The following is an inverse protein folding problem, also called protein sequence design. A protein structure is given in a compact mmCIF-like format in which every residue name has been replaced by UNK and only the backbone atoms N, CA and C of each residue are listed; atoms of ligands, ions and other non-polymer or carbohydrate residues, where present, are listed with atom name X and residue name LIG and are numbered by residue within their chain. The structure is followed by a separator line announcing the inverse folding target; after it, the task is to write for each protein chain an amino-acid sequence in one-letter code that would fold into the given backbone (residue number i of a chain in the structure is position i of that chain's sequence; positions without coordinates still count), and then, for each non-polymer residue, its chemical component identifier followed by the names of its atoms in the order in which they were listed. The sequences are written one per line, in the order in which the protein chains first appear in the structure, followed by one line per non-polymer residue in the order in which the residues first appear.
data_IF_121635020863
#
_entry.id   IF_121635020863
#
_cell.length_a   1.000
_cell.length_b   1.000
_cell.length_c   1.000
_cell.angle_alpha   90.00
_cell.angle_beta   90.00
_cell.angle_gamma   90.00
#
_symmetry.space_group_name_H-M   'P 1'
#
loop_
_entity.id
_entity.type
_entity.pdbx_description
1 polymer ?
#
# COMPACT_ATOMS: atom_id res chain seq x y z
N UNK A 1 8.44 -4.72 5.44
CA UNK A 1 7.78 -4.99 6.31
C UNK A 1 8.83 -5.26 7.49
N UNK A 2 8.68 -4.75 8.82
CA UNK A 2 9.58 -4.10 9.67
C UNK A 2 9.48 -5.98 10.76
N UNK A 3 10.33 -6.14 11.26
CA UNK A 3 10.33 -6.58 12.54
C UNK A 3 10.21 -6.02 13.82
N UNK A 4 8.99 -5.75 14.26
CA UNK A 4 7.93 -5.29 15.27
C UNK A 4 7.05 -5.86 16.21
N UNK A 5 7.01 -5.72 16.96
CA UNK A 5 5.82 -5.86 18.10
C UNK A 5 4.47 -6.36 17.31
N UNK A 6 3.54 -7.11 17.05
CA UNK A 6 2.38 -7.22 16.51
C UNK A 6 1.12 -5.72 17.33
N UNK A 7 1.26 -5.10 16.58
CA UNK A 7 -0.21 -3.65 17.32
C UNK A 7 -1.25 -4.51 17.77
N UNK A 8 -1.88 -5.46 17.22
CA UNK A 8 -2.95 -6.78 17.26
C UNK A 8 -2.99 -7.90 16.76
N UNK A 9 -3.77 -8.51 17.57
CA UNK A 9 -3.59 -10.41 17.25
C UNK A 9 -4.86 -10.62 15.73
N UNK A 10 -3.84 -11.79 15.37
CA UNK A 10 -4.04 -11.74 13.74
C UNK A 10 -3.38 -11.19 13.11
N UNK A 11 -3.44 -11.34 11.30
CA UNK A 11 -3.22 -10.57 10.67
C UNK A 11 -2.80 -8.70 11.01
N UNK A 12 -1.53 -8.89 11.49
CA UNK A 12 -0.92 -7.88 11.80
C UNK A 12 0.69 -7.77 10.88
N UNK A 13 0.90 -5.91 11.00
CA UNK A 13 2.07 -5.93 10.22
C UNK A 13 2.63 -4.53 10.83
N UNK A 14 3.92 -4.31 10.64
CA UNK A 14 4.59 -3.05 10.59
C UNK A 14 5.42 -2.53 9.29
N UNK A 15 4.69 -1.75 8.56
CA UNK A 15 5.62 -1.05 7.06
C UNK A 15 5.69 0.25 7.50
N UNK A 16 7.27 0.65 6.70
CA UNK A 16 7.81 1.79 6.83
C UNK A 16 7.75 2.41 4.98
N UNK A 17 7.01 3.23 5.05
CA UNK A 17 6.55 3.78 3.68
C UNK A 17 8.66 4.95 3.44
N UNK A 18 8.74 5.22 2.21
CA UNK A 18 9.29 5.95 1.84
C UNK A 18 9.12 7.25 1.63
N UNK A 19 7.80 7.60 2.20
CA UNK A 19 7.43 8.99 2.51
C UNK A 19 7.11 8.93 3.63
N UNK A 20 6.98 10.88 4.05
CA UNK A 20 6.41 10.60 5.25
C UNK A 20 5.12 10.23 6.17
N UNK A 21 4.69 9.81 6.75
CA UNK A 21 2.98 8.96 7.18
C UNK A 21 2.13 9.94 6.56
N UNK A 22 2.52 11.52 7.05
CA UNK A 22 1.36 12.46 6.75
C UNK A 22 0.66 12.12 5.70
N UNK A 23 1.78 12.68 4.43
CA UNK A 23 1.65 12.35 2.87
C UNK A 23 0.77 11.37 2.68
N UNK A 24 1.53 10.26 2.96
CA UNK A 24 0.27 8.67 2.83
C UNK A 24 -0.90 8.85 3.16
N UNK A 25 -0.88 9.10 4.53
CA UNK A 25 -2.74 8.94 5.08
C UNK A 25 -3.05 10.40 4.31
N UNK A 26 -2.99 11.60 3.93
CA UNK A 26 -3.21 12.39 3.20
C UNK A 26 -3.83 12.12 1.53
N UNK A 27 -2.80 11.34 1.06
CA UNK A 27 -3.34 10.80 -0.36
C UNK A 27 -4.51 9.63 -0.14
N UNK A 28 -4.39 8.68 0.78
CA UNK A 28 -5.37 7.65 0.93
C UNK A 28 -6.74 8.41 1.56
N UNK A 29 -6.52 9.74 2.67
CA UNK A 29 -8.01 10.60 2.70
C UNK A 29 -8.74 10.70 1.59
N UNK A 30 -7.99 11.35 0.59
CA UNK A 30 -8.40 12.56 -0.65
C UNK A 30 -8.69 11.63 -1.22
N UNK A 31 -7.97 10.41 -2.30
CA UNK A 31 -8.06 9.30 -3.32
C UNK A 31 -9.38 8.30 -2.51
N UNK A 32 -9.71 8.61 -1.26
CA UNK A 32 -11.21 7.76 -0.92
C UNK A 32 -10.63 6.07 -0.91
N UNK A 33 -9.74 5.45 -0.74
CA UNK A 33 -9.29 4.45 -0.97
C UNK A 33 -9.65 4.04 0.38
N UNK A 34 -9.79 2.30 0.09
CA UNK A 34 -10.40 1.21 1.41
C UNK A 34 -9.53 0.94 2.40
N UNK A 35 -10.08 0.58 3.29
CA UNK A 35 -9.29 0.18 4.34
C UNK A 35 -9.12 -1.06 4.41
N UNK A 36 -9.11 -1.92 3.56
CA UNK A 36 -8.48 -3.23 3.23
C UNK A 36 -7.60 -3.09 2.10
N UNK A 37 -6.32 -3.76 2.41
CA UNK A 37 -5.16 -4.31 1.56
C UNK A 37 -4.56 -5.03 1.36
N UNK A 38 -4.05 -5.53 0.41
CA UNK A 38 -3.53 -6.44 -0.21
C UNK A 38 -1.96 -6.05 0.40
N UNK A 39 -1.35 -7.46 1.03
CA UNK A 39 0.27 -7.62 0.99
C UNK A 39 1.10 -8.47 0.14
N UNK A 40 1.88 -8.22 -0.71
CA UNK A 40 2.13 -9.23 -1.60
C UNK A 40 3.83 -9.65 -1.35
N UNK A 41 4.48 -10.73 -1.73
CA UNK A 41 6.04 -10.83 -1.65
C UNK A 41 6.54 -10.39 -2.83
N UNK A 42 7.91 -9.60 -2.62
CA UNK A 42 8.39 -9.28 -3.52
C UNK A 42 7.93 -8.03 -3.96
N UNK A 43 8.72 -7.12 -4.49
CA UNK A 43 8.50 -5.65 -5.49
C UNK A 43 7.84 -6.40 -6.80
N UNK A 44 6.80 -6.50 -6.93
CA UNK A 44 5.79 -6.77 -7.79
C UNK A 44 5.17 -5.49 -8.34
N UNK A 45 5.76 -4.22 -8.00
CA UNK A 45 5.01 -2.65 -8.77
C UNK A 45 4.76 -2.79 -10.00
N UNK A 46 6.20 -3.05 -10.89
CA UNK A 46 6.42 -2.86 -12.41
C UNK A 46 5.18 -3.62 -13.55
N UNK A 47 5.08 -4.78 -12.78
CA UNK A 47 4.00 -6.30 -12.94
C UNK A 47 2.56 -5.31 -12.70
N UNK A 48 2.08 -4.95 -11.34
CA UNK A 48 1.02 -4.33 -10.99
C UNK A 48 0.73 -2.87 -12.35
N UNK A 49 2.00 -2.33 -12.20
CA UNK A 49 1.27 -1.22 -13.19
C UNK A 49 1.07 -1.71 -14.47
N UNK A 50 2.26 -2.39 -15.31
CA UNK A 50 1.53 -2.62 -16.32
C UNK A 50 0.10 -3.31 -16.77
N UNK A 51 -0.11 -4.19 -15.18
CA UNK A 51 -1.36 -5.09 -15.64
C UNK A 51 -2.60 -3.69 -15.80
N UNK A 52 -2.42 -2.62 -14.98
CA UNK A 52 -3.56 -1.50 -14.74
C UNK A 52 -3.15 -0.57 -15.84
N UNK A 53 -1.91 -0.58 -16.99
CA UNK A 53 -2.34 0.14 -17.83
C UNK A 53 -3.08 -0.83 -19.50
N UNK A 54 -3.03 -1.98 -19.13
CA UNK A 54 -3.64 -2.69 -19.86
C UNK A 54 -5.18 -2.87 -19.96
N UNK A 55 -5.58 -2.24 -18.60
CA UNK A 55 -6.99 -2.49 -18.11
C UNK A 55 -7.56 -1.08 -18.38
N UNK A 56 -6.72 0.03 -18.56
CA UNK A 56 -6.79 1.07 -18.38
C UNK A 56 -7.73 1.36 -17.17
N UNK A 57 -6.99 0.82 -16.16
CA UNK A 57 -7.38 1.37 -14.08
C UNK A 57 -6.49 2.19 -14.05
N UNK A 58 -6.93 3.47 -13.36
CA UNK A 58 -5.69 4.74 -12.92
C UNK A 58 -4.88 4.32 -11.67
N UNK A 59 -3.65 4.54 -11.49
CA UNK A 59 -2.99 4.17 -10.23
C UNK A 59 -2.77 5.06 -9.14
N UNK A 60 -2.99 4.73 -8.21
CA UNK A 60 -2.69 6.02 -7.04
C UNK A 60 -1.56 5.29 -6.00
N UNK A 61 -0.23 6.08 -6.09
CA UNK A 61 1.45 5.72 -5.18
C UNK A 61 1.18 6.30 -4.02
N UNK A 62 1.08 5.38 -3.39
CA UNK A 62 1.32 5.71 -1.55
C UNK A 62 2.64 6.84 -1.38
#
# INVERSE_FOLDING_TARGET
MLREPLAFSGTAGVVEFDRPVRDVLDTIMRQGLEHHYGIAYGDVAAELHALAGRWGIPVVEL
#
